data_IF_065553892423
#
_entry.id   IF_065553892423
#
_cell.length_a   1.000
_cell.length_b   1.000
_cell.length_c   1.000
_cell.angle_alpha   90.00
_cell.angle_beta   90.00
_cell.angle_gamma   90.00
#
_symmetry.space_group_name_H-M   'P 1'
#
loop_
_entity.id
_entity.type
_entity.pdbx_description
1 polymer ?
#
# COMPACT_ATOMS: atom_id res chain seq x y z
N UNK A 1 4.11 26.75 -15.06
CA UNK A 1 4.82 25.72 -16.37
C UNK A 1 3.85 24.96 -16.07
N UNK A 2 3.42 23.83 -17.88
CA UNK A 2 2.64 22.83 -18.09
C UNK A 2 3.15 21.68 -17.21
N UNK A 3 2.45 20.88 -16.90
CA UNK A 3 2.64 19.66 -15.93
C UNK A 3 2.26 18.52 -17.16
N UNK A 4 2.06 18.66 -18.64
CA UNK A 4 1.02 17.79 -19.21
C UNK A 4 2.51 16.88 -19.93
N UNK A 5 2.22 15.85 -19.82
CA UNK A 5 3.52 14.99 -20.41
C UNK A 5 2.64 13.60 -20.64
N UNK A 6 3.84 12.85 -21.13
CA UNK A 6 3.45 11.32 -21.64
C UNK A 6 3.36 10.43 -20.51
N UNK A 7 2.83 9.38 -20.78
CA UNK A 7 2.98 8.64 -19.49
C UNK A 7 4.11 7.73 -19.24
N UNK A 8 4.96 7.51 -20.32
CA UNK A 8 6.05 7.03 -21.01
C UNK A 8 7.02 7.87 -20.01
N UNK A 9 6.78 9.52 -19.97
CA UNK A 9 7.78 10.11 -19.66
C UNK A 9 8.37 10.40 -17.80
N UNK A 10 6.43 10.33 -17.93
CA UNK A 10 5.95 10.04 -15.94
C UNK A 10 6.63 9.23 -15.49
N UNK A 11 6.25 8.36 -16.01
CA UNK A 11 6.77 6.53 -15.03
C UNK A 11 7.97 6.61 -15.28
N UNK A 12 9.19 6.89 -16.00
CA UNK A 12 10.27 7.20 -16.40
C UNK A 12 10.74 7.97 -15.22
N UNK A 13 9.93 8.98 -14.69
CA UNK A 13 10.31 9.97 -13.52
C UNK A 13 10.46 9.53 -12.09
N UNK A 14 9.99 8.14 -12.08
CA UNK A 14 9.85 7.03 -10.98
C UNK A 14 11.20 6.30 -10.71
N UNK A 15 12.11 6.55 -9.53
CA UNK A 15 13.05 5.84 -9.54
C UNK A 15 12.18 3.83 -9.28
N UNK A 16 13.43 3.17 -9.56
CA UNK A 16 13.32 2.26 -8.56
C UNK A 16 13.36 2.07 -7.15
N UNK A 17 13.21 1.52 -6.39
CA UNK A 17 13.33 1.25 -4.73
C UNK A 17 12.32 2.07 -3.97
N UNK A 18 11.10 3.29 -5.01
CA UNK A 18 10.20 4.28 -4.97
C UNK A 18 8.87 3.59 -3.94
N UNK A 19 8.45 4.58 -2.99
CA UNK A 19 7.14 4.22 -2.40
C UNK A 19 6.21 4.51 -3.58
N UNK A 20 5.32 4.05 -3.96
CA UNK A 20 4.48 4.72 -4.85
C UNK A 20 3.01 4.42 -3.90
N UNK A 21 2.06 5.45 -3.77
CA UNK A 21 0.95 5.43 -3.09
C UNK A 21 -0.31 5.12 -4.08
N UNK A 22 -0.82 3.72 -4.53
CA UNK A 22 -2.09 3.55 -5.37
C UNK A 22 -3.15 3.97 -5.23
N UNK A 23 -4.06 4.38 -6.00
CA UNK A 23 -5.22 4.91 -6.28
C UNK A 23 -6.48 3.95 -6.77
N UNK A 24 -7.83 4.49 -6.47
CA UNK A 24 -8.26 3.65 -6.64
C UNK A 24 -9.02 2.69 -5.47
N UNK A 25 -9.84 1.83 -5.97
CA UNK A 25 -10.78 0.45 -4.93
C UNK A 25 -11.10 0.01 -5.84
N UNK A 26 -10.77 -1.50 -5.16
CA UNK A 26 -10.95 -2.70 -6.17
C UNK A 26 -10.39 -3.06 -7.62
N UNK A 27 -11.62 -2.74 -8.16
CA UNK A 27 -11.55 -2.93 -9.58
C UNK A 27 -11.80 -1.19 -10.10
N UNK A 28 -12.32 -0.29 -9.44
CA UNK A 28 -12.62 1.01 -9.96
C UNK A 28 -11.60 2.41 -9.96
N UNK A 29 -11.41 2.40 -10.71
CA UNK A 29 -10.24 3.51 -11.14
C UNK A 29 -9.55 3.36 -10.84
N UNK A 30 -8.51 2.21 -10.70
CA UNK A 30 -7.08 1.60 -10.63
C UNK A 30 -6.30 2.31 -12.09
N UNK A 31 -4.78 2.16 -11.67
CA UNK A 31 -4.09 3.36 -12.24
C UNK A 31 -3.06 1.74 -13.61
N UNK A 32 -4.37 1.27 -13.93
CA UNK A 32 -3.65 0.23 -14.79
C UNK A 32 -3.10 0.70 -16.19
N UNK A 33 -2.86 1.96 -16.59
CA UNK A 33 -2.03 2.16 -17.59
C UNK A 33 -0.22 2.80 -17.36
N UNK A 34 -0.77 3.45 -15.64
CA UNK A 34 0.96 3.23 -14.83
C UNK A 34 1.26 2.03 -15.01
N UNK A 35 0.33 1.16 -13.78
CA UNK A 35 0.97 0.01 -14.11
C UNK A 35 1.61 -0.68 -14.79
N UNK A 36 0.84 -1.10 -16.31
CA UNK A 36 1.88 -1.59 -17.32
C UNK A 36 2.79 -0.85 -18.13
N UNK A 37 3.09 0.43 -17.85
CA UNK A 37 4.12 1.21 -18.24
C UNK A 37 4.78 0.85 -17.22
N UNK A 38 5.56 1.25 -16.09
CA UNK A 38 6.20 0.61 -14.71
C UNK A 38 6.56 -0.78 -14.96
N UNK A 39 5.72 -1.83 -15.48
CA UNK A 39 6.23 -3.18 -15.73
C UNK A 39 7.14 -3.44 -17.39
N UNK A 40 6.82 -2.57 -17.87
CA UNK A 40 7.27 -2.32 -19.45
C UNK A 40 8.85 -1.78 -19.20
N UNK A 41 8.67 -0.67 -18.74
CA UNK A 41 9.87 0.23 -18.28
C UNK A 41 11.09 -1.01 -16.89
N UNK A 42 10.94 -1.96 -16.73
CA UNK A 42 11.39 -2.56 -16.01
C UNK A 42 11.79 -1.86 -14.48
N UNK A 43 10.65 -1.04 -14.18
CA UNK A 43 10.90 -0.45 -12.90
C UNK A 43 10.73 -1.44 -11.74
N UNK A 44 12.15 -1.75 -10.64
CA UNK A 44 11.83 -2.78 -9.74
C UNK A 44 11.87 -2.37 -8.51
N UNK A 45 11.43 -3.34 -7.37
CA UNK A 45 11.97 -2.85 -5.68
C UNK A 45 11.29 -1.75 -5.13
N UNK A 46 9.44 -1.27 -6.07
CA UNK A 46 8.69 -0.52 -5.22
C UNK A 46 7.95 -1.17 -3.72
N UNK A 47 7.54 -0.09 -3.24
CA UNK A 47 6.89 -0.32 -1.89
C UNK A 47 6.02 0.42 -2.32
N UNK A 48 4.55 -0.45 -2.66
CA UNK A 48 3.52 0.13 -3.23
C UNK A 48 2.50 0.15 -1.60
N UNK A 49 1.60 1.45 -1.49
CA UNK A 49 0.99 1.36 -0.84
C UNK A 49 -0.88 1.53 -0.86
N UNK A 50 -1.91 1.03 -0.47
CA UNK A 50 -3.00 1.58 -1.45
C UNK A 50 -4.18 0.61 0.12
N UNK A 51 -5.30 1.68 -0.06
CA UNK A 51 -6.10 1.77 1.31
C UNK A 51 -6.86 0.32 1.28
N UNK A 52 -7.41 -0.37 -0.24
CA UNK A 52 -8.14 -1.63 -0.73
C UNK A 52 -7.33 -1.56 -1.71
N UNK A 53 -6.48 -2.91 -1.65
CA UNK A 53 -5.39 -3.98 -3.04
C UNK A 53 -6.86 -3.95 -4.27
N UNK A 54 -5.95 -3.59 -5.19
CA UNK A 54 -7.36 -3.94 -6.63
C UNK A 54 -6.20 -4.10 -7.53
N UNK A 55 -6.40 -4.16 -8.90
CA UNK A 55 -5.85 -4.98 -10.33
C UNK A 55 -4.54 -4.41 -10.45
N UNK A 56 -4.28 -3.10 -10.20
CA UNK A 56 -2.75 -2.00 -10.82
C UNK A 56 -1.92 -3.24 -9.34
N UNK A 57 -2.22 -2.79 -7.93
CA UNK A 57 -1.18 -4.01 -7.30
C UNK A 57 -1.10 -5.23 -7.34
N UNK A 58 -1.92 -5.72 -7.87
CA UNK A 58 -1.90 -7.54 -8.31
C UNK A 58 -1.05 -7.74 -9.72
N UNK A 59 -0.81 -6.59 -10.61
CA UNK A 59 -0.71 -6.37 -11.78
C UNK A 59 0.96 -6.36 -11.59
N UNK A 60 1.27 -5.08 -10.36
CA UNK A 60 2.08 -4.85 -10.22
C UNK A 60 3.23 -5.81 -9.61
N UNK A 61 2.82 -6.42 -8.50
CA UNK A 61 3.25 -7.75 -8.39
C UNK A 61 3.42 -9.26 -9.03
N UNK A 62 2.60 -9.09 -10.01
CA UNK A 62 2.90 -10.18 -10.93
C UNK A 62 3.82 -9.92 -11.82
N UNK A 63 3.85 -8.57 -12.17
CA UNK A 63 4.97 -8.23 -13.00
C UNK A 63 6.03 -7.79 -12.22
N UNK A 64 6.42 -8.33 -10.82
CA UNK A 64 7.42 -8.59 -10.18
C UNK A 64 7.89 -6.81 -10.00
N UNK A 65 7.38 -5.91 -10.13
CA UNK A 65 7.58 -4.40 -9.98
C UNK A 65 7.81 -4.44 -8.58
N UNK A 66 6.65 -4.60 -7.64
CA UNK A 66 6.72 -4.26 -6.44
C UNK A 66 7.65 -5.59 -5.08
N UNK A 67 8.08 -4.85 -4.38
CA UNK A 67 8.92 -5.44 -3.01
C UNK A 67 8.36 -5.27 -2.28
N UNK A 68 7.26 -4.69 -1.63
CA UNK A 68 6.79 -4.33 -0.25
C UNK A 68 5.04 -3.97 -0.47
N UNK A 69 4.22 -4.23 -0.22
CA UNK A 69 2.81 -3.69 -0.39
C UNK A 69 2.19 -3.58 1.17
N UNK A 70 1.83 -2.68 1.51
CA UNK A 70 1.57 -1.90 2.32
C UNK A 70 -0.07 -1.86 2.54
N UNK A 71 -0.88 -2.43 2.86
CA UNK A 71 -2.34 -2.49 2.64
C UNK A 71 -3.22 -2.77 3.17
N UNK A 72 -4.64 -2.30 3.65
CA UNK A 72 -5.68 -3.19 3.62
C UNK A 72 -6.68 -4.07 4.01
N UNK A 73 -6.02 -5.10 3.41
CA UNK A 73 -6.11 -6.01 2.33
C UNK A 73 -7.28 -5.41 0.72
N UNK A 74 -7.41 -6.66 0.10
CA UNK A 74 -7.83 -6.30 -1.00
C UNK A 74 -8.93 -7.29 -1.87
N UNK A 75 -9.49 -6.95 -2.91
CA UNK A 75 -10.38 -7.51 -3.55
C UNK A 75 -10.28 -7.34 -5.42
N UNK A 76 -10.61 -8.30 -5.95
CA UNK A 76 -11.03 -8.12 -7.45
C UNK A 76 -12.60 -8.16 -7.34
N UNK A 77 -13.29 -7.82 -6.48
CA UNK A 77 -14.72 -7.51 -6.48
C UNK A 77 -15.33 -8.80 -6.77
N UNK A 78 -15.91 -9.17 -7.69
CA UNK A 78 -16.97 -10.32 -8.77
C UNK A 78 -16.12 -11.22 -9.07
N UNK A 79 -15.02 -10.69 -9.61
CA UNK A 79 -13.64 -11.30 -10.70
C UNK A 79 -12.89 -12.41 -9.28
N UNK A 80 -12.99 -12.13 -8.14
CA UNK A 80 -12.51 -12.83 -7.18
C UNK A 80 -11.14 -12.37 -6.22
N UNK A 81 -10.52 -13.14 -6.00
CA UNK A 81 -8.99 -12.15 -5.62
C UNK A 81 -7.71 -11.81 -5.81
N UNK A 82 -6.99 -11.28 -5.30
CA UNK A 82 -5.41 -10.73 -5.81
C UNK A 82 -4.74 -12.24 -6.01
N UNK A 83 -4.86 -12.69 -7.39
CA UNK A 83 -4.29 -14.35 -7.15
C UNK A 83 -2.82 -14.01 -7.33
N UNK A 84 -1.58 -12.97 -7.79
CA UNK A 84 -0.43 -12.53 -7.49
C UNK A 84 0.05 -11.85 -6.54
N UNK A 85 -0.81 -11.50 -5.71
CA UNK A 85 -0.51 -10.52 -4.46
C UNK A 85 -0.56 -12.16 -3.64
N UNK A 86 -1.76 -12.84 -3.48
CA UNK A 86 -1.61 -13.78 -2.82
C UNK A 86 -0.49 -15.06 -3.17
N UNK A 87 -0.36 -14.99 -4.43
CA UNK A 87 0.53 -16.23 -4.69
C UNK A 87 2.19 -15.99 -3.93
N UNK A 88 2.29 -14.60 -4.31
CA UNK A 88 3.44 -14.09 -4.00
C UNK A 88 3.97 -13.82 -2.34
N UNK A 89 2.66 -13.84 -1.30
CA UNK A 89 2.85 -13.94 -0.15
C UNK A 89 3.28 -15.22 0.26
N UNK A 90 2.27 -16.30 -0.30
CA UNK A 90 2.24 -18.05 0.67
C UNK A 90 3.66 -18.49 -0.30
N UNK A 91 4.39 -17.57 -1.30
CA UNK A 91 5.77 -18.13 -1.95
C UNK A 91 6.70 -16.85 -1.18
N UNK A 92 6.61 -16.15 -0.27
CA UNK A 92 7.85 -15.58 0.61
C UNK A 92 8.15 -14.35 -0.42
N UNK A 93 7.68 -13.94 -1.26
CA UNK A 93 8.70 -13.25 -2.63
C UNK A 93 7.93 -11.97 -2.40
N UNK A 94 7.13 -11.39 -1.87
CA UNK A 94 6.83 -10.24 -1.35
C UNK A 94 6.80 -9.99 0.06
N UNK A 95 6.85 -8.93 0.78
CA UNK A 95 7.05 -8.24 1.97
C UNK A 95 5.15 -7.37 1.91
N UNK A 96 4.83 -8.46 2.25
CA UNK A 96 3.25 -7.26 2.39
C UNK A 96 3.17 -7.61 3.60
N UNK A 97 2.36 -6.24 4.12
CA UNK A 97 1.68 -5.63 5.65
C UNK A 97 0.53 -5.27 5.47
N UNK A 98 -0.12 -5.77 6.42
CA UNK A 98 -1.46 -5.87 6.02
C UNK A 98 -2.03 -5.19 7.46
N UNK A 99 -2.87 -3.96 6.93
CA UNK A 99 -3.17 -3.01 8.21
C UNK A 99 -4.75 -3.20 8.24
N UNK A 100 -5.42 -2.68 9.32
CA UNK A 100 -6.95 -2.15 8.95
C UNK A 100 -7.01 -1.00 7.95
N UNK A 101 -8.21 -1.12 6.75
CA UNK A 101 -8.59 -0.18 5.80
C UNK A 101 -8.86 1.35 6.08
N UNK A 102 -9.10 1.36 7.47
CA UNK A 102 -8.81 2.58 8.00
C UNK A 102 -7.48 2.80 8.67
N UNK A 103 -6.57 2.37 9.49
CA UNK A 103 -5.12 2.54 9.70
C UNK A 103 -4.87 3.23 8.34
N UNK A 104 -4.52 2.86 7.34
CA UNK A 104 -4.22 3.30 6.28
C UNK A 104 -5.08 4.43 5.84
N UNK A 105 -5.97 4.17 5.62
CA UNK A 105 -6.49 5.91 5.99
C UNK A 105 -6.31 7.08 6.38
N UNK A 106 -5.87 6.68 7.60
CA UNK A 106 -5.50 7.82 9.05
C UNK A 106 -4.26 8.28 8.60
N UNK A 107 -2.98 7.09 7.70
CA UNK A 107 -1.92 7.66 7.63
C UNK A 107 -1.90 8.22 6.61
N UNK A 108 -2.53 7.99 5.45
CA UNK A 108 -2.73 9.12 4.25
C UNK A 108 -3.67 10.44 5.27
N UNK A 109 -3.79 10.64 5.67
CA UNK A 109 -4.39 11.48 6.71
C UNK A 109 -4.05 12.22 7.05
N UNK A 110 -2.56 11.71 8.03
CA UNK A 110 -1.82 12.34 8.90
C UNK A 110 -0.59 12.85 7.67
N UNK A 111 -0.13 11.64 6.74
CA UNK A 111 0.99 12.51 5.58
C UNK A 111 0.01 13.97 4.60
N UNK A 112 -1.13 13.76 4.54
CA UNK A 112 -2.09 15.05 3.49
C UNK A 112 -1.98 16.30 4.82
N UNK A 113 -1.81 16.15 5.98
CA UNK A 113 -2.25 17.32 7.14
C UNK A 113 -0.84 17.91 7.46
N UNK A 114 0.29 16.93 7.04
CA UNK A 114 1.52 17.44 7.53
C UNK A 114 1.76 16.81 8.86
N UNK A 115 0.90 15.87 9.90
CA UNK A 115 1.48 15.28 11.01
C UNK A 115 2.23 13.98 10.95
N UNK A 116 2.86 13.59 12.22
CA UNK A 116 3.85 12.97 11.95
C UNK A 116 3.05 11.58 12.49
N UNK A 117 1.85 11.23 12.85
CA UNK A 117 1.19 10.39 13.42
C UNK A 117 0.01 10.82 13.84
N UNK A 118 -1.23 9.81 13.25
CA UNK A 118 -3.00 10.28 14.43
C UNK A 118 -3.24 8.82 14.90
N UNK A 119 -3.49 8.77 16.21
CA UNK A 119 -3.99 8.14 17.06
C UNK A 119 -4.76 7.08 16.52
N UNK A 120 -5.45 5.68 16.63
CA UNK A 120 -6.48 5.18 16.09
C UNK A 120 -6.15 3.97 17.26
N UNK A 121 -7.92 3.41 17.60
CA UNK A 121 -8.38 2.14 17.85
C UNK A 121 -8.24 0.90 16.97
N UNK A 122 -7.97 1.03 16.28
CA UNK A 122 -8.75 0.40 14.62
C UNK A 122 -8.02 -0.88 15.02
N UNK A 123 -6.74 -1.32 15.59
CA UNK A 123 -5.34 -2.61 15.39
C UNK A 123 -5.88 -2.60 17.02
N UNK A 124 -6.19 -2.33 17.92
CA UNK A 124 -6.55 -2.78 19.24
C UNK A 124 -6.85 -4.11 19.43
N UNK A 125 -6.99 -5.77 19.53
CA UNK A 125 -7.36 -6.89 19.84
C UNK A 125 -7.36 -7.78 18.66
N UNK A 126 -6.46 -7.01 17.71
CA UNK A 126 -6.45 -7.76 16.26
C UNK A 126 -5.34 -9.00 15.92
N UNK A 127 -5.01 -9.81 16.01
CA UNK A 127 -3.94 -10.53 14.97
C UNK A 127 -3.25 -9.37 14.14
N UNK A 128 -3.87 -8.49 13.58
CA UNK A 128 -2.91 -7.79 12.53
C UNK A 128 -1.99 -6.52 13.44
N UNK A 129 -2.15 -6.75 14.52
CA UNK A 129 -1.55 -5.89 15.57
C UNK A 129 -0.45 -6.33 15.66
N UNK A 130 -0.73 -8.12 16.06
CA UNK A 130 0.36 -8.92 16.49
C UNK A 130 1.54 -9.25 15.62
N UNK A 131 1.36 -9.23 13.84
CA UNK A 131 1.86 -9.39 12.77
C UNK A 131 2.74 -8.53 12.63
N UNK A 132 2.02 -7.00 12.46
CA UNK A 132 2.86 -5.68 12.24
C UNK A 132 3.97 -5.63 13.39
N UNK A 133 3.73 -6.07 14.84
CA UNK A 133 4.88 -5.92 15.47
C UNK A 133 6.18 -6.53 15.59
N UNK A 134 5.50 -8.05 14.46
CA UNK A 134 6.91 -8.76 14.43
C UNK A 134 7.46 -8.07 13.06
N UNK A 135 6.96 -7.93 12.10
CA UNK A 135 6.84 -7.60 10.64
C UNK A 135 7.50 -5.42 10.56
N UNK A 136 7.19 -5.06 11.48
CA UNK A 136 7.08 -3.96 11.38
C UNK A 136 6.92 -2.90 12.33
N UNK A 137 8.30 -3.35 13.61
CA UNK A 137 8.09 -2.78 15.01
C UNK A 137 8.33 -1.46 15.05
N UNK A 138 9.30 -0.75 13.92
CA UNK A 138 9.46 0.40 14.18
C UNK A 138 8.34 1.66 13.59
N UNK A 139 7.26 0.83 12.85
CA UNK A 139 5.91 1.78 12.28
C UNK A 139 4.94 1.83 13.11
N UNK A 140 4.91 1.06 14.15
CA UNK A 140 3.59 1.28 15.02
C UNK A 140 4.15 1.43 16.74
N UNK A 141 3.51 2.16 17.22
CA UNK A 141 3.64 2.73 18.68
C UNK A 141 2.40 2.87 19.74
N UNK A 142 2.42 2.29 21.08
CA UNK A 142 1.64 2.52 21.98
C UNK A 142 1.44 4.76 22.30
N UNK A 143 0.63 5.06 22.15
CA UNK A 143 0.06 6.56 23.30
C UNK A 143 -0.18 6.59 24.51
N UNK A 144 -0.58 7.14 25.72
CA UNK A 144 -0.97 7.18 26.60
C UNK A 144 -1.95 8.91 26.12
N UNK A 145 -3.07 8.63 25.94
CA UNK A 145 -4.08 9.27 25.89
C UNK A 145 -4.02 10.67 27.18
N UNK A 146 -3.22 11.78 27.05
CA UNK A 146 -2.86 13.00 27.98
C UNK A 146 -3.79 13.10 28.89
N UNK A 147 -5.32 12.96 28.41
CA UNK A 147 -6.63 13.71 28.91
C UNK A 147 -7.00 12.78 29.96
N UNK A 148 -7.36 11.53 29.16
CA UNK A 148 -7.95 10.42 29.98
C UNK A 148 -6.93 9.51 30.65
N UNK A 149 -5.43 9.81 30.55
CA UNK A 149 -4.64 7.99 30.89
C UNK A 149 -4.99 7.07 29.61
N UNK A 150 -5.77 6.79 29.17
CA UNK A 150 -5.95 5.61 28.80
C UNK A 150 -4.98 5.02 27.78
N UNK A 151 -4.57 3.66 27.46
CA UNK A 151 -3.78 3.91 26.14
C UNK A 151 -4.56 3.27 25.57
#
# INVERSE_FOLDING_TARGET
MSKLTSLKEAVASIPSGSHVALSGFAITRCAMAFAREVIRQGIKGLTLSQCVGGMDADLLVGGGAAERLIYGGGSLDRFGFLSCVNAAIENGTLRAEEYSSLSITFRYLAGSLGLPFIPIRSLLGSDILEQLKEQSETDIAFIKDPFTGDE
#
